data_IF_205421436337
#
_entry.id   IF_205421436337
#
_cell.length_a   1.000
_cell.length_b   1.000
_cell.length_c   1.000
_cell.angle_alpha   90.00
_cell.angle_beta   90.00
_cell.angle_gamma   90.00
#
_symmetry.space_group_name_H-M   'P 1'
#
loop_
_entity.id
_entity.type
_entity.pdbx_description
1 polymer ?
#
# COMPACT_ATOMS: atom_id res chain seq x y z
N UNK A 1 -56.12 18.25 24.72
CA UNK A 1 -54.81 17.89 23.55
C UNK A 1 -53.77 18.36 24.27
N UNK A 2 -52.83 18.17 24.95
CA UNK A 2 -51.30 18.08 25.09
C UNK A 2 -50.25 17.10 24.41
N UNK A 3 -49.30 17.96 23.43
CA UNK A 3 -48.44 17.88 22.90
C UNK A 3 -47.42 17.48 24.07
N UNK A 4 -46.50 15.61 23.72
CA UNK A 4 -45.93 15.47 24.18
C UNK A 4 -44.81 15.23 22.82
N UNK A 5 -44.15 15.85 22.99
CA UNK A 5 -42.91 15.72 21.94
C UNK A 5 -42.05 16.66 22.02
N UNK A 6 -40.22 17.18 22.19
CA UNK A 6 -39.32 15.87 22.46
C UNK A 6 -38.52 16.10 23.61
N UNK A 7 -38.57 15.29 24.22
CA UNK A 7 -37.40 15.13 25.60
C UNK A 7 -36.29 14.14 25.70
N UNK A 8 -36.79 13.14 24.45
CA UNK A 8 -35.69 11.48 24.06
C UNK A 8 -34.76 12.27 23.13
N UNK A 9 -34.86 13.56 22.06
CA UNK A 9 -34.02 13.26 21.60
C UNK A 9 -32.24 14.20 21.56
N UNK A 10 -32.31 14.56 22.77
CA UNK A 10 -30.83 15.22 23.25
C UNK A 10 -30.40 14.35 23.81
N UNK A 11 -30.44 13.13 24.42
CA UNK A 11 -29.44 11.80 24.78
C UNK A 11 -28.36 11.09 23.92
N UNK A 12 -29.28 11.25 22.39
CA UNK A 12 -28.61 10.05 21.62
C UNK A 12 -27.08 10.93 21.18
N UNK A 13 -27.29 11.96 21.06
CA UNK A 13 -26.08 13.13 20.61
C UNK A 13 -25.17 12.98 21.18
N UNK A 14 -24.94 12.57 22.35
CA UNK A 14 -23.57 12.68 23.30
C UNK A 14 -22.80 11.39 23.21
N UNK A 15 -23.38 10.04 23.24
CA UNK A 15 -22.91 8.95 23.08
C UNK A 15 -22.16 8.80 21.80
N UNK A 16 -22.64 9.26 20.36
CA UNK A 16 -21.82 9.59 19.20
C UNK A 16 -20.50 9.67 18.94
N UNK A 17 -20.48 10.96 20.10
CA UNK A 17 -18.95 11.82 19.83
C UNK A 17 -17.88 11.07 20.80
N UNK A 18 -18.18 9.88 21.76
CA UNK A 18 -17.12 8.73 22.65
C UNK A 18 -16.78 8.13 21.64
N UNK A 19 -17.61 7.40 21.16
CA UNK A 19 -17.91 6.90 20.67
C UNK A 19 -16.13 6.28 19.21
N UNK A 20 -16.25 7.99 18.52
CA UNK A 20 -15.04 8.15 17.38
C UNK A 20 -13.81 8.02 18.06
N UNK A 21 -13.88 9.04 19.35
CA UNK A 21 -12.53 9.37 19.72
C UNK A 21 -11.92 7.98 20.18
N UNK A 22 -12.58 7.42 20.73
CA UNK A 22 -12.31 5.82 21.58
C UNK A 22 -11.59 5.27 20.16
N UNK A 23 -12.24 4.84 18.99
CA UNK A 23 -11.96 4.18 18.02
C UNK A 23 -10.78 5.08 17.40
N UNK A 24 -10.63 6.28 17.27
CA UNK A 24 -9.04 6.91 17.03
C UNK A 24 -7.85 6.53 18.24
N UNK A 25 -8.25 6.56 19.02
CA UNK A 25 -7.51 6.14 20.27
C UNK A 25 -7.33 4.39 19.96
N UNK A 26 -7.61 3.87 19.69
CA UNK A 26 -7.32 2.46 19.82
C UNK A 26 -7.22 2.31 18.46
N UNK A 27 -7.22 2.90 17.36
CA UNK A 27 -6.77 2.93 16.05
C UNK A 27 -4.85 3.30 15.83
N UNK A 28 -4.93 4.54 17.12
CA UNK A 28 -3.34 4.94 16.80
C UNK A 28 -2.61 3.74 17.78
N UNK A 29 -3.24 3.15 18.11
CA UNK A 29 -2.34 1.91 19.69
C UNK A 29 -2.15 1.16 18.73
N UNK A 30 -2.76 0.46 17.80
CA UNK A 30 -3.14 -0.59 17.06
C UNK A 30 -2.09 -0.79 16.02
N UNK A 31 -1.51 0.67 15.48
CA UNK A 31 -0.85 1.30 14.47
C UNK A 31 0.55 1.35 14.95
N UNK A 32 0.54 1.68 15.91
CA UNK A 32 1.83 1.46 16.96
C UNK A 32 2.52 0.36 17.60
N UNK A 33 1.74 -0.54 17.67
CA UNK A 33 1.79 -2.10 17.77
C UNK A 33 2.17 -3.23 16.74
N UNK A 34 1.41 -2.70 15.56
CA UNK A 34 1.61 -3.11 14.39
C UNK A 34 3.26 -2.56 13.77
N UNK A 35 3.88 -1.43 13.66
CA UNK A 35 5.12 -0.99 13.59
C UNK A 35 6.01 -1.95 14.71
N UNK A 36 6.33 -1.69 15.36
CA UNK A 36 6.72 -2.46 16.35
C UNK A 36 6.76 -4.26 15.91
N UNK A 37 5.46 -4.75 15.81
CA UNK A 37 5.92 -6.25 15.12
C UNK A 37 6.51 -6.54 14.02
N UNK A 38 6.42 -5.34 13.04
CA UNK A 38 6.87 -4.97 11.55
C UNK A 38 8.53 -4.50 11.62
N UNK A 39 8.85 -3.94 12.73
CA UNK A 39 10.56 -3.93 13.21
C UNK A 39 10.89 -5.59 13.50
N UNK A 40 10.35 -5.78 14.39
CA UNK A 40 10.81 -7.56 14.93
C UNK A 40 10.92 -8.90 13.08
N UNK A 41 10.32 -7.98 12.11
CA UNK A 41 10.21 -8.66 11.42
C UNK A 41 8.87 -9.96 11.88
N UNK A 42 7.60 -9.43 12.69
CA UNK A 42 6.53 -10.26 13.05
C UNK A 42 5.01 -9.53 11.90
N UNK A 43 5.36 -10.57 10.87
CA UNK A 43 4.48 -10.10 9.72
C UNK A 43 2.92 -10.57 9.77
N UNK A 44 2.97 -11.39 10.76
CA UNK A 44 1.44 -11.82 11.33
C UNK A 44 0.64 -11.20 12.11
N UNK A 45 1.76 -10.70 12.96
CA UNK A 45 1.59 -9.77 14.04
C UNK A 45 0.96 -8.73 13.72
N UNK A 46 2.04 -7.83 12.71
CA UNK A 46 1.62 -6.81 11.86
C UNK A 46 0.45 -6.76 11.21
N UNK A 47 0.28 -7.61 10.41
CA UNK A 47 -0.86 -7.79 9.71
C UNK A 47 -2.03 -7.18 10.65
N UNK A 48 -2.51 -8.66 12.05
CA UNK A 48 -3.34 -8.45 12.86
C UNK A 48 -3.54 -7.14 13.33
N UNK A 49 -2.20 -6.53 13.83
CA UNK A 49 -2.69 -5.15 14.18
C UNK A 49 -3.12 -4.20 13.14
N UNK A 50 -2.17 -4.10 11.90
CA UNK A 50 -2.92 -3.24 10.53
C UNK A 50 -4.46 -3.23 10.52
N UNK A 51 -4.94 -4.68 10.53
CA UNK A 51 -6.74 -4.75 10.42
C UNK A 51 -6.95 -3.96 11.15
N UNK A 52 -6.69 -4.48 12.77
CA UNK A 52 -7.52 -3.91 14.09
C UNK A 52 -7.16 -2.07 14.21
N UNK A 53 -6.45 -1.36 13.53
CA UNK A 53 -6.12 0.11 13.10
C UNK A 53 -6.71 0.57 12.52
N UNK A 54 -7.37 -0.30 10.81
CA UNK A 54 -7.55 0.30 10.12
C UNK A 54 -9.70 -0.04 10.21
N UNK A 55 -9.88 -1.14 11.16
CA UNK A 55 -11.15 -1.12 11.54
C UNK A 55 -11.79 0.23 12.28
N UNK A 56 -10.85 0.09 13.42
CA UNK A 56 -10.95 1.11 14.28
C UNK A 56 -11.00 2.28 13.87
N UNK A 57 -10.26 3.15 12.87
CA UNK A 57 -9.82 4.24 12.24
C UNK A 57 -11.10 4.71 11.17
N UNK A 58 -11.46 3.41 10.59
CA UNK A 58 -13.11 3.54 10.25
C UNK A 58 -14.03 3.73 10.63
N UNK A 59 -14.63 3.28 11.74
CA UNK A 59 -15.40 3.70 12.84
C UNK A 59 -14.97 4.81 13.16
N UNK A 60 -13.62 5.23 13.39
CA UNK A 60 -13.91 6.80 14.20
C UNK A 60 -14.09 7.87 13.42
N UNK A 61 -14.48 7.45 12.31
CA UNK A 61 -14.23 8.67 10.58
C UNK A 61 -12.66 8.84 10.94
N UNK A 62 -11.91 8.40 10.70
CA UNK A 62 -10.54 8.95 10.58
C UNK A 62 -10.56 9.40 9.40
N UNK A 63 -9.28 10.98 9.01
CA UNK A 63 -8.96 11.08 7.64
C UNK A 63 -9.30 10.14 6.31
N UNK A 64 -9.24 10.70 5.20
CA UNK A 64 -9.09 9.26 3.97
C UNK A 64 -7.62 8.72 4.25
N UNK A 65 -7.05 9.78 4.20
CA UNK A 65 -5.42 9.20 4.42
C UNK A 65 -4.92 8.48 5.28
N UNK A 66 -5.28 8.94 6.51
CA UNK A 66 -5.69 7.51 7.62
C UNK A 66 -5.79 6.47 7.41
N UNK A 67 -6.61 6.02 6.71
CA UNK A 67 -7.94 4.99 6.19
C UNK A 67 -6.86 4.58 4.98
N UNK A 68 -6.57 5.06 3.72
CA UNK A 68 -5.89 4.87 2.91
C UNK A 68 -4.32 3.52 3.43
N UNK A 69 -3.49 4.89 4.23
CA UNK A 69 -2.12 4.21 4.82
C UNK A 69 -2.32 3.06 5.42
N UNK A 70 -3.38 2.74 6.70
CA UNK A 70 -3.12 1.72 7.29
C UNK A 70 -3.96 0.08 6.27
N UNK A 71 -4.46 0.76 5.34
CA UNK A 71 -4.86 -0.33 4.14
C UNK A 71 -3.53 -0.65 3.22
N UNK A 72 -2.83 0.52 3.34
CA UNK A 72 -1.51 0.12 2.58
C UNK A 72 -1.07 -0.80 3.22
N UNK A 73 -0.59 -0.51 4.29
CA UNK A 73 0.33 -1.25 5.10
C UNK A 73 -0.30 -2.86 5.38
N UNK A 74 -1.66 -2.81 5.98
CA UNK A 74 -2.42 -4.06 5.91
C UNK A 74 -2.10 -5.27 4.97
N UNK A 75 -2.13 -3.90 3.20
CA UNK A 75 -1.95 -5.30 2.51
C UNK A 75 -0.28 -5.69 2.01
N UNK A 76 0.44 -4.74 2.16
CA UNK A 76 1.71 -5.21 2.12
C UNK A 76 1.97 -6.44 3.36
N UNK A 77 1.90 -6.12 4.73
CA UNK A 77 1.89 -7.59 5.57
C UNK A 77 1.04 -8.97 5.09
N UNK A 78 -0.33 -8.30 4.66
CA UNK A 78 -0.49 -9.71 4.28
C UNK A 78 0.06 -9.87 2.66
N UNK A 79 0.83 -9.83 2.04
CA UNK A 79 1.32 -10.29 0.62
C UNK A 79 2.82 -10.97 1.34
N UNK A 80 3.16 -10.61 2.64
CA UNK A 80 4.34 -11.09 2.86
C UNK A 80 4.08 -12.42 3.35
N UNK A 81 2.71 -12.70 4.17
CA UNK A 81 2.07 -13.75 4.78
C UNK A 81 1.55 -14.81 3.99
N UNK A 82 1.47 -14.18 2.41
CA UNK A 82 0.55 -14.72 1.50
C UNK A 82 -0.57 -15.38 1.44
N UNK A 83 -1.59 -14.07 1.88
CA UNK A 83 -2.60 -13.59 2.26
C UNK A 83 -3.13 -13.09 0.65
N UNK A 84 -3.01 -13.60 -0.55
CA UNK A 84 -2.51 -13.08 -1.76
C UNK A 84 -3.89 -12.06 -2.04
N UNK A 85 -5.08 -12.54 -1.42
CA UNK A 85 -6.65 -11.99 -2.21
C UNK A 85 -6.77 -11.02 -1.34
N UNK A 86 -6.27 -10.91 0.15
CA UNK A 86 -6.44 -9.90 1.24
C UNK A 86 -5.68 -8.59 0.51
N UNK A 87 -4.51 -9.32 0.62
CA UNK A 87 -3.05 -8.15 -0.28
C UNK A 87 -3.26 -6.86 -1.25
N UNK A 88 -3.84 -7.53 -2.32
CA UNK A 88 -4.41 -7.34 -2.87
C UNK A 88 -5.60 -6.48 -2.75
N UNK A 89 -6.90 -7.17 -2.88
CA UNK A 89 -7.64 -5.81 -2.10
C UNK A 89 -7.79 -5.13 -1.26
N UNK A 90 -6.93 -4.57 -0.08
CA UNK A 90 -6.18 -3.57 0.66
C UNK A 90 -5.61 -3.05 -0.59
N UNK A 91 -4.14 -3.21 -1.05
CA UNK A 91 -4.07 -2.34 -1.72
C UNK A 91 -4.53 -1.88 -2.98
N UNK A 92 -5.61 -2.70 -3.32
CA UNK A 92 -6.23 -0.87 -4.43
C UNK A 92 -7.72 -0.73 -4.14
N UNK A 93 -8.00 -0.82 -2.68
CA UNK A 93 -8.64 0.17 -1.85
C UNK A 93 -7.75 1.23 -1.46
N UNK A 94 -6.55 1.27 -0.79
CA UNK A 94 -5.49 2.19 -0.80
C UNK A 94 -5.29 3.20 -2.17
N UNK A 95 -5.10 2.29 -3.25
CA UNK A 95 -4.82 3.08 -4.58
C UNK A 95 -6.23 4.07 -5.12
N UNK A 96 -7.45 3.43 -4.88
CA UNK A 96 -8.58 4.42 -4.59
C UNK A 96 -8.77 5.53 -3.98
N UNK A 97 -8.27 4.77 -2.54
CA UNK A 97 -8.52 6.17 -1.33
C UNK A 97 -7.22 6.96 -1.71
N UNK A 98 -6.48 7.42 -2.28
CA UNK A 98 -5.23 8.31 -2.30
C UNK A 98 -5.33 8.86 -3.59
N UNK A 99 -6.31 7.88 -4.54
CA UNK A 99 -6.41 8.76 -5.91
C UNK A 99 -7.49 9.72 -5.36
N UNK A 100 -8.37 9.91 -4.70
CA UNK A 100 -9.57 10.72 -3.95
C UNK A 100 -9.04 11.56 -3.08
N UNK A 101 -7.75 11.41 -2.44
CA UNK A 101 -7.46 12.29 -1.55
C UNK A 101 -5.76 13.34 -1.68
N UNK A 102 -5.21 13.06 -3.28
CA UNK A 102 -4.13 13.26 -3.93
C UNK A 102 -2.94 13.24 -2.54
N UNK A 103 -3.02 11.57 -2.48
CA UNK A 103 -2.16 10.37 -1.63
C UNK A 103 -1.22 10.34 -2.93
N UNK A 104 -0.41 8.93 -2.13
CA UNK A 104 1.19 8.69 -2.77
C UNK A 104 0.11 7.77 -4.18
N UNK A 105 -0.53 7.72 -4.95
CA UNK A 105 -1.12 6.40 -5.72
C UNK A 105 -0.40 5.34 -6.54
N UNK A 106 1.16 6.00 -6.64
CA UNK A 106 2.23 5.54 -6.87
C UNK A 106 2.38 4.05 -6.47
N UNK A 107 2.61 4.32 -4.86
CA UNK A 107 2.79 3.50 -3.65
C UNK A 107 2.57 2.06 -3.95
N UNK A 108 0.78 2.21 -3.77
CA UNK A 108 -0.16 0.61 -3.76
C UNK A 108 0.23 -0.02 -5.41
N UNK A 109 0.35 0.88 -6.10
CA UNK A 109 0.47 -0.27 -7.38
C UNK A 109 1.97 -0.78 -7.87
N UNK A 110 2.92 0.09 -6.86
CA UNK A 110 4.25 -0.87 -6.99
C UNK A 110 4.29 -2.13 -6.09
N UNK A 111 3.29 -2.03 -5.35
CA UNK A 111 3.07 -3.54 -4.10
C UNK A 111 2.64 -4.39 -4.89
N UNK A 112 1.22 -4.16 -5.71
CA UNK A 112 0.52 -4.49 -6.45
C UNK A 112 1.00 -5.48 -7.41
N UNK A 113 2.29 -5.01 -8.84
CA UNK A 113 2.84 -5.23 -9.38
C UNK A 113 3.80 -6.67 -8.71
N UNK A 114 4.13 -6.41 -7.27
CA UNK A 114 5.58 -6.58 -6.98
C UNK A 114 4.92 -8.10 -6.48
N UNK A 115 4.05 -8.24 -5.81
CA UNK A 115 2.69 -8.86 -5.31
C UNK A 115 2.12 -10.34 -6.59
N UNK A 116 1.95 -9.50 -7.42
CA UNK A 116 1.96 -10.39 -8.98
C UNK A 116 3.22 -10.99 -9.18
N UNK A 117 4.40 -10.71 -9.38
CA UNK A 117 5.50 -10.82 -9.75
C UNK A 117 6.34 -12.11 -8.59
N UNK A 118 5.71 -11.87 -7.47
CA UNK A 118 5.99 -13.14 -6.30
C UNK A 118 5.30 -14.25 -6.88
N UNK A 119 3.81 -13.89 -7.12
CA UNK A 119 2.93 -15.53 -8.02
C UNK A 119 3.88 -15.55 -9.18
N UNK A 120 4.10 -14.74 -9.73
CA UNK A 120 4.39 -15.53 -11.55
C UNK A 120 3.36 -14.99 -12.20
N UNK A 121 2.94 -14.14 -12.06
CA UNK A 121 1.57 -13.62 -12.48
C UNK A 121 1.82 -12.64 -13.60
N UNK A 122 2.99 -12.66 -14.57
CA UNK A 122 3.15 -11.21 -15.15
C UNK A 122 2.49 -10.87 -15.86
N UNK A 123 0.84 -11.46 -16.46
CA UNK A 123 0.09 -10.66 -17.32
C UNK A 123 -0.61 -10.02 -16.65
N UNK A 124 -0.73 -9.71 -14.54
CA UNK A 124 -1.49 -9.33 -14.16
C UNK A 124 -0.39 -8.14 -14.02
N UNK A 125 0.84 -8.16 -13.31
CA UNK A 125 2.05 -7.55 -12.87
C UNK A 125 1.81 -6.43 -13.92
N UNK A 126 1.81 -7.35 -15.49
CA UNK A 126 1.79 -5.85 -16.52
C UNK A 126 0.71 -4.55 -16.28
N UNK A 127 -0.57 -5.36 -16.11
CA UNK A 127 -1.89 -4.58 -16.24
C UNK A 127 -1.53 -3.39 -14.94
N UNK A 128 -1.23 -4.04 -13.81
CA UNK A 128 -0.73 -3.05 -13.12
C UNK A 128 0.69 -1.81 -13.16
N UNK A 129 1.90 -2.57 -13.81
CA UNK A 129 2.91 -1.18 -14.56
C UNK A 129 2.39 -0.74 -15.77
N UNK A 130 1.53 -1.03 -16.09
CA UNK A 130 0.76 -0.17 -17.34
C UNK A 130 0.19 1.47 -16.69
N UNK A 131 -0.63 0.67 -15.61
CA UNK A 131 -0.87 2.06 -14.73
C UNK A 131 0.17 2.87 -14.01
N UNK A 132 0.87 2.14 -14.00
CA UNK A 132 2.06 2.92 -13.07
C UNK A 132 2.80 3.72 -13.38
N UNK A 133 3.48 3.32 -14.59
CA UNK A 133 4.56 4.04 -15.24
C UNK A 133 3.80 5.99 -15.82
N UNK A 134 2.61 6.20 -16.39
CA UNK A 134 2.33 7.62 -16.46
C UNK A 134 2.70 8.32 -14.83
N UNK A 135 2.15 7.38 -13.65
CA UNK A 135 2.10 8.44 -12.55
C UNK A 135 3.71 8.36 -11.93
N UNK A 136 4.92 7.71 -12.70
CA UNK A 136 6.02 7.73 -11.95
C UNK A 136 6.55 8.64 -12.78
N UNK A 137 5.93 9.09 -14.17
CA UNK A 137 6.37 10.58 -15.20
C UNK A 137 5.94 11.27 -14.38
N UNK A 138 4.73 11.69 -14.26
CA UNK A 138 4.13 12.51 -13.66
C UNK A 138 4.80 13.03 -12.22
N UNK A 139 5.13 12.25 -11.57
CA UNK A 139 5.77 12.57 -9.87
C UNK A 139 7.29 12.87 -10.12
N UNK A 140 7.95 12.58 -11.75
CA UNK A 140 9.13 12.53 -11.82
C UNK A 140 9.97 11.73 -11.23
N UNK A 141 9.69 10.51 -11.00
CA UNK A 141 10.26 9.34 -10.30
C UNK A 141 12.23 9.42 -10.62
N UNK A 142 12.31 9.34 -11.26
CA UNK A 142 13.51 9.03 -12.41
C UNK A 142 14.55 10.46 -11.35
N UNK A 143 14.22 11.73 -11.41
CA UNK A 143 14.99 12.43 -10.81
C UNK A 143 14.72 12.18 -9.20
N UNK A 144 13.47 12.08 -8.81
CA UNK A 144 13.47 12.26 -7.26
C UNK A 144 14.36 11.52 -6.87
N UNK A 145 14.02 9.81 -7.35
CA UNK A 145 14.65 8.83 -6.39
C UNK A 145 15.08 7.78 -7.92
N UNK A 146 16.58 8.25 -8.58
CA UNK A 146 17.03 7.40 -9.95
C UNK A 146 17.50 5.86 -9.66
N UNK A 147 17.76 5.56 -8.38
CA UNK A 147 18.15 3.96 -8.28
C UNK A 147 16.83 3.41 -7.81
N UNK A 148 15.70 4.24 -6.87
CA UNK A 148 14.34 3.30 -6.95
C UNK A 148 13.46 3.22 -8.04
N UNK A 149 14.01 4.16 -9.08
CA UNK A 149 13.15 4.27 -10.49
C UNK A 149 14.26 2.99 -11.23
N UNK A 150 14.89 3.02 -11.13
CA UNK A 150 16.24 1.93 -12.25
C UNK A 150 15.39 0.70 -11.48
N UNK A 151 15.46 0.44 -10.12
CA UNK A 151 14.69 -1.00 -9.75
C UNK A 151 13.79 -1.21 -10.17
N UNK A 152 12.24 -0.38 -10.51
CA UNK A 152 11.30 -0.37 -11.17
C UNK A 152 11.36 -0.93 -12.76
N UNK A 153 12.18 -0.36 -13.28
CA UNK A 153 12.33 -0.27 -14.64
C UNK A 153 13.14 -1.80 -14.87
N UNK A 154 13.70 -2.09 -14.02
CA UNK A 154 14.54 -3.78 -14.26
C UNK A 154 13.00 -4.99 -13.84
N UNK A 155 12.33 -4.41 -12.49
CA UNK A 155 10.91 -5.27 -12.62
C UNK A 155 10.21 -5.32 -13.46
N UNK A 156 10.02 -4.09 -13.58
CA UNK A 156 9.18 -3.62 -15.26
C UNK A 156 9.68 -4.55 -16.89
N UNK A 157 10.90 -5.01 -16.96
CA UNK A 157 11.59 -5.68 -18.05
C UNK A 157 11.55 -7.37 -17.80
N UNK A 158 11.73 -7.50 -16.38
CA UNK A 158 11.17 -8.95 -16.14
C UNK A 158 9.99 -9.31 -16.44
N UNK A 159 8.71 -8.31 -16.16
CA UNK A 159 7.04 -8.66 -16.37
C UNK A 159 7.00 -8.64 -17.75
N UNK A 160 7.88 -8.10 -18.54
CA UNK A 160 7.86 -7.70 -20.53
C UNK A 160 8.27 -8.79 -20.95
N UNK A 161 9.44 -9.05 -20.44
CA UNK A 161 9.91 -10.48 -20.91
C UNK A 161 9.34 -11.79 -20.73
N UNK A 162 8.81 -11.64 -19.81
CA UNK A 162 7.39 -12.87 -19.22
C UNK A 162 6.34 -12.45 -20.00
N UNK A 163 5.84 -11.90 -20.89
CA UNK A 163 4.76 -11.38 -21.34
C UNK A 163 5.14 -11.02 -23.21
N UNK A 164 5.84 -11.70 -23.59
CA UNK A 164 6.42 -11.81 -25.03
C UNK A 164 6.71 -10.45 -25.53
N UNK A 165 7.67 -9.42 -24.76
CA UNK A 165 7.69 -8.13 -24.94
C UNK A 165 9.43 -8.33 -24.72
N UNK A 166 10.56 -8.90 -25.54
CA UNK A 166 11.66 -8.77 -25.18
C UNK A 166 12.07 -7.98 -25.36
N UNK A 167 11.82 -6.98 -26.33
CA UNK A 167 12.54 -5.85 -27.20
C UNK A 167 12.53 -4.82 -26.14
N UNK A 168 11.30 -4.83 -26.19
CA UNK A 168 10.58 -3.64 -24.61
C UNK A 168 11.73 -3.56 -23.19
N UNK A 169 11.55 -4.50 -22.81
CA UNK A 169 12.45 -5.63 -21.90
C UNK A 169 13.80 -4.55 -21.96
N UNK A 170 14.29 -5.02 -22.71
CA UNK A 170 15.65 -4.53 -23.48
C UNK A 170 16.09 -3.07 -23.45
N UNK A 171 15.09 -2.06 -23.60
CA UNK A 171 15.39 -0.72 -23.61
C UNK A 171 15.04 -0.89 -22.03
N UNK A 172 13.98 -1.31 -21.06
CA UNK A 172 14.36 -0.60 -20.30
C UNK A 172 15.27 -1.12 -18.68
N UNK A 173 15.90 -2.31 -19.59
CA UNK A 173 16.96 -2.57 -18.70
C UNK A 173 18.66 -1.78 -19.00
N UNK A 174 18.54 -1.32 -20.33
CA UNK A 174 19.39 -0.45 -21.00
C UNK A 174 19.36 0.85 -20.12
N UNK A 175 18.22 1.37 -19.91
CA UNK A 175 17.82 2.56 -19.41
C UNK A 175 18.25 2.28 -17.88
N UNK A 176 17.64 1.34 -16.73
CA UNK A 176 18.04 0.87 -15.54
C UNK A 176 19.50 0.89 -15.32
N UNK A 177 20.18 0.26 -16.31
CA UNK A 177 21.87 0.10 -15.99
C UNK A 177 22.38 1.58 -16.03
N UNK A 178 22.02 2.81 -17.06
CA UNK A 178 22.52 3.50 -17.88
C UNK A 178 22.52 4.48 -16.19
N UNK A 179 21.62 4.45 -15.61
CA UNK A 179 20.80 5.25 -14.18
C UNK A 179 22.23 4.79 -13.39
N UNK A 180 21.87 3.29 -12.95
CA UNK A 180 22.68 3.02 -11.97
C UNK A 180 24.15 3.38 -12.28
N UNK A 181 24.72 3.53 -13.11
CA UNK A 181 26.10 3.81 -13.93
C UNK A 181 26.62 5.33 -13.47
N UNK A 182 25.58 6.22 -13.77
CA UNK A 182 25.66 7.86 -13.39
C UNK A 182 25.41 7.75 -11.80
N UNK A 183 24.64 6.90 -10.94
CA UNK A 183 24.53 6.75 -9.31
C UNK A 183 25.16 6.39 -8.94
N UNK A 184 26.80 6.06 -8.72
CA UNK A 184 27.31 4.74 -8.12
C UNK A 184 27.66 4.57 -6.75
N UNK A 185 27.02 3.90 -5.92
CA UNK A 185 27.41 3.29 -4.76
C UNK A 185 26.27 4.25 -4.49
N UNK A 186 24.60 4.82 -5.03
CA UNK A 186 23.48 5.20 -3.95
C UNK A 186 22.78 4.00 -4.33
N UNK A 187 21.80 4.10 -3.56
CA UNK A 187 20.80 3.29 -2.84
C UNK A 187 19.47 3.95 -3.41
N UNK A 188 18.14 3.06 -3.30
CA UNK A 188 16.75 3.49 -3.38
C UNK A 188 16.46 4.00 -2.36
N UNK A 189 15.57 4.94 -2.13
CA UNK A 189 14.92 5.30 -0.94
C UNK A 189 14.21 4.54 0.39
N UNK A 190 13.54 3.23 -0.64
CA UNK A 190 12.82 2.50 0.05
C UNK A 190 13.06 1.05 -0.28
N UNK A 191 13.34 0.17 0.79
CA UNK A 191 13.67 -1.11 0.58
C UNK A 191 12.27 -1.81 0.09
N UNK A 192 12.45 -2.96 -0.91
CA UNK A 192 11.62 -3.72 -1.43
C UNK A 192 10.67 -4.79 -0.42
N UNK A 193 9.77 -4.41 -0.06
CA UNK A 193 8.56 -5.59 0.44
C UNK A 193 9.03 -7.21 0.06
N UNK A 194 9.52 -7.88 0.89
CA UNK A 194 9.98 -9.29 1.02
C UNK A 194 8.53 -9.80 0.71
N UNK A 195 7.33 -9.87 -0.42
CA UNK A 195 6.38 -10.63 -0.73
C UNK A 195 6.62 -12.53 -1.08
N UNK A 196 6.02 -12.97 -0.12
CA UNK A 196 6.01 -14.65 -0.29
C UNK A 196 7.16 -15.31 1.24
N UNK A 197 7.55 -14.50 1.54
CA UNK A 197 8.61 -14.85 2.36
C UNK A 197 8.12 -15.50 3.65
N UNK A 198 6.85 -15.34 4.12
CA UNK A 198 6.02 -15.89 5.34
C UNK A 198 5.28 -16.63 5.33
N UNK A 199 4.48 -17.32 4.45
CA UNK A 199 3.49 -18.09 4.32
C UNK A 199 3.01 -18.93 5.24
N UNK A 200 4.11 -19.57 6.08
CA UNK A 200 4.16 -21.02 6.50
C UNK A 200 4.63 -20.94 8.65
N UNK A 201 4.91 -19.48 8.54
CA UNK A 201 5.61 -19.83 9.93
C UNK A 201 3.93 -19.12 11.02
#
# INVERSE_FOLDING_TARGET
>A
MKNIFPTVLILVVFLVSCAGTINIHNARKYDLAAYDALQKGDWKTARMFYSRAWGNAKMGNADIRTVSRLRYEYGRASGIVCEWTEAELALNEAFELDSKSNGPRWMPLVELERICIAQKNYIKAKGYFDKLMPILSEIQAETKDPIGYADLLDEYALVLENTGEPEAATKHRQRAKQITKTFPGKHAHTEITPYGTACNN
#
